data_IF_825209916704
#
_entry.id   IF_825209916704
#
_cell.length_a   1.000
_cell.length_b   1.000
_cell.length_c   1.000
_cell.angle_alpha   90.00
_cell.angle_beta   90.00
_cell.angle_gamma   90.00
#
_symmetry.space_group_name_H-M   'P 1'
#
loop_
_entity.id
_entity.type
_entity.pdbx_description
1 polymer ?
#
# COMPACT_ATOMS: atom_id res chain seq x y z
N UNK A 1 10.25 21.09 -19.07
CA UNK A 1 9.65 19.46 -17.91
C UNK A 1 8.56 19.65 -16.82
N UNK A 2 7.29 19.97 -17.27
CA UNK A 2 6.08 20.13 -16.11
C UNK A 2 6.28 18.47 -15.93
N UNK A 3 6.03 18.55 -14.40
CA UNK A 3 6.02 17.46 -13.20
C UNK A 3 4.62 16.18 -13.25
N UNK A 4 5.12 15.01 -14.30
CA UNK A 4 4.78 13.67 -13.69
C UNK A 4 4.20 13.58 -12.57
N UNK A 5 2.69 13.10 -11.84
CA UNK A 5 1.97 12.55 -12.94
C UNK A 5 1.12 12.12 -11.89
N UNK A 6 -0.57 12.03 -11.80
CA UNK A 6 -1.35 11.60 -11.34
C UNK A 6 -1.46 11.05 -9.75
N UNK A 7 -2.80 11.45 -8.99
CA UNK A 7 -2.79 10.59 -7.93
C UNK A 7 -3.20 9.18 -8.38
N UNK A 8 -2.74 8.25 -7.18
CA UNK A 8 -1.71 7.19 -7.00
C UNK A 8 -3.20 6.02 -6.77
N UNK A 9 -3.98 5.63 -7.71
CA UNK A 9 -4.94 4.59 -7.64
C UNK A 9 -3.74 3.19 -6.94
N UNK A 10 -3.79 3.25 -6.28
CA UNK A 10 -3.41 1.90 -5.22
C UNK A 10 -4.07 0.92 -5.82
N UNK A 11 -3.60 -0.39 -6.58
CA UNK A 11 -4.30 -1.24 -7.13
C UNK A 11 -4.68 -2.46 -5.73
N UNK A 12 -5.89 -2.66 -6.31
CA UNK A 12 -5.98 -3.46 -5.24
C UNK A 12 -5.85 -4.53 -4.92
N UNK A 13 -5.08 -5.09 -4.20
CA UNK A 13 -4.18 -6.46 -3.94
C UNK A 13 -2.57 -5.71 -3.45
N UNK A 14 -2.37 -3.93 -3.26
CA UNK A 14 -1.30 -3.87 -2.89
C UNK A 14 -1.70 -2.43 -2.24
N UNK A 15 -0.51 -2.60 -1.32
CA UNK A 15 -0.36 -1.14 0.12
C UNK A 15 0.70 -0.45 -0.06
N UNK A 16 0.70 0.83 0.16
CA UNK A 16 1.97 1.58 0.54
C UNK A 16 2.94 1.53 1.50
N UNK A 17 3.87 1.11 1.90
CA UNK A 17 4.51 1.00 3.09
C UNK A 17 4.73 2.31 3.63
N UNK A 18 4.72 2.70 4.55
CA UNK A 18 4.55 3.66 5.44
C UNK A 18 6.27 4.28 6.05
N UNK A 19 7.31 3.42 5.48
CA UNK A 19 8.41 3.80 5.90
C UNK A 19 9.50 4.02 3.93
N UNK A 20 9.25 3.53 3.64
CA UNK A 20 9.99 3.72 2.23
C UNK A 20 8.56 4.19 0.90
N UNK A 21 7.66 4.21 1.18
CA UNK A 21 6.71 4.95 0.51
C UNK A 21 6.79 3.82 -0.63
N UNK A 22 6.86 2.68 -1.05
CA UNK A 22 7.25 1.74 -1.95
C UNK A 22 5.49 1.28 -2.05
N UNK A 23 4.57 0.17 -3.20
CA UNK A 23 4.19 -0.15 -3.59
C UNK A 23 4.37 -1.66 -3.08
N UNK A 24 3.70 -2.51 -1.99
CA UNK A 24 4.11 -3.66 -2.01
C UNK A 24 2.54 -4.82 -1.98
N UNK A 25 2.66 -6.17 -1.63
CA UNK A 25 1.72 -6.87 -1.67
C UNK A 25 0.99 -6.39 -0.82
N UNK A 26 -0.32 -6.80 -0.56
CA UNK A 26 -1.07 -6.72 0.95
C UNK A 26 -0.96 -8.09 1.36
N UNK A 27 -1.48 -7.90 2.76
CA UNK A 27 -0.91 -9.12 3.94
C UNK A 27 0.49 -9.40 4.15
N UNK A 28 1.16 -8.12 3.68
CA UNK A 28 2.56 -8.89 4.05
C UNK A 28 3.36 -7.74 5.67
N UNK A 29 4.10 -9.28 6.45
CA UNK A 29 4.22 -8.96 7.51
C UNK A 29 5.65 -8.02 7.52
N UNK A 30 6.59 -8.00 6.72
CA UNK A 30 7.67 -6.57 6.48
C UNK A 30 7.44 -6.09 5.33
N UNK A 31 8.08 -5.10 4.82
CA UNK A 31 8.43 -4.61 3.91
C UNK A 31 9.59 -5.36 2.70
N UNK A 32 9.68 -6.14 1.46
CA UNK A 32 10.58 -6.79 1.10
C UNK A 32 11.75 -6.23 0.44
N UNK A 33 10.93 -4.69 0.66
CA UNK A 33 12.07 -3.51 -0.10
C UNK A 33 12.78 -2.40 0.54
N UNK A 34 12.36 -2.52 1.58
CA UNK A 34 13.35 -1.82 2.97
C UNK A 34 13.40 -2.60 3.71
N UNK A 35 12.53 -3.83 4.28
CA UNK A 35 12.89 -4.40 5.66
C UNK A 35 11.87 -4.19 6.72
N UNK A 36 11.47 -3.30 6.90
CA UNK A 36 10.50 -2.90 8.12
C UNK A 36 9.55 -3.45 8.28
N UNK A 37 8.63 -3.35 9.28
CA UNK A 37 7.66 -4.45 10.24
C UNK A 37 6.46 -3.51 9.34
N UNK A 38 5.30 -4.38 8.68
CA UNK A 38 4.24 -3.41 8.35
C UNK A 38 2.87 -3.69 9.37
N UNK A 39 2.60 -2.26 10.19
CA UNK A 39 1.36 -2.74 10.88
C UNK A 39 0.25 -3.72 10.59
N UNK A 40 -0.08 -4.10 11.46
CA UNK A 40 -1.63 -5.05 10.93
C UNK A 40 -2.83 -3.76 10.40
N UNK A 41 -2.55 -3.18 10.90
CA UNK A 41 -3.71 -2.16 10.17
C UNK A 41 -3.62 -1.93 9.09
N UNK A 42 -2.36 -1.70 8.55
CA UNK A 42 -1.98 -1.28 7.34
C UNK A 42 -1.58 -2.46 6.33
N UNK A 43 -1.51 -3.57 6.64
CA UNK A 43 -1.43 -4.48 6.12
C UNK A 43 -2.58 -4.92 4.79
N UNK A 44 -3.60 -4.24 4.82
CA UNK A 44 -4.55 -4.38 4.08
C UNK A 44 -5.07 -3.48 3.25
N UNK A 45 -5.61 -3.26 1.68
CA UNK A 45 -5.50 -2.22 1.17
C UNK A 45 -6.99 -1.69 1.84
N UNK A 46 -7.70 -0.50 2.33
CA UNK A 46 -9.08 -0.24 2.75
C UNK A 46 -10.18 0.02 1.24
N UNK A 47 -9.78 0.35 0.10
CA UNK A 47 -10.00 0.32 -1.20
C UNK A 47 -10.59 -1.01 -1.54
N UNK A 48 -10.31 -2.44 -0.62
CA UNK A 48 -10.38 -3.46 -1.43
C UNK A 48 -12.11 -3.70 -0.45
N UNK A 49 -12.30 -3.08 0.06
CA UNK A 49 -13.45 -2.88 1.26
C UNK A 49 -14.47 -2.31 1.27
N UNK A 50 -15.65 -2.21 0.23
CA UNK A 50 -16.64 -1.52 0.07
C UNK A 50 -17.77 -2.60 0.31
N UNK A 51 -17.62 -3.34 1.66
CA UNK A 51 -18.64 -4.36 2.37
C UNK A 51 -19.95 -3.07 3.01
N UNK A 52 -20.57 -2.71 2.25
CA UNK A 52 -21.85 -2.45 2.73
C UNK A 52 -22.92 -3.15 3.67
N UNK A 53 -22.61 -2.59 5.26
CA UNK A 53 -23.68 -2.86 6.11
C UNK A 53 -25.06 -2.48 6.30
#
# INVERSE_FOLDING_TARGET
MPKKSKISEIPSGKIKCPDCNKLIDEGLTFCPECGNRIPEFLRFNPNSTTGNL
#
